data_IF_720583508954
#
_entry.id   IF_720583508954
#
_cell.length_a   1.000
_cell.length_b   1.000
_cell.length_c   1.000
_cell.angle_alpha   90.00
_cell.angle_beta   90.00
_cell.angle_gamma   90.00
#
_symmetry.space_group_name_H-M   'P 1'
#
loop_
_entity.id
_entity.type
_entity.pdbx_description
1 polymer ?
#
# COMPACT_ATOMS: atom_id res chain seq x y z
N UNK A 1 -5.39 -0.23 12.34
CA UNK A 1 -6.23 -0.46 11.90
C UNK A 1 -7.80 0.19 12.36
N UNK A 2 -8.10 0.72 11.40
CA UNK A 2 -9.22 1.64 11.96
C UNK A 2 -10.74 0.88 11.12
N UNK A 3 -11.68 0.84 11.81
CA UNK A 3 -12.42 -0.25 11.81
C UNK A 3 -13.83 0.95 11.19
N UNK A 4 -13.78 0.81 9.71
CA UNK A 4 -14.77 1.48 9.41
C UNK A 4 -15.82 0.59 8.72
N UNK A 5 -16.86 -0.35 9.50
CA UNK A 5 -17.50 -0.80 10.09
C UNK A 5 -17.16 -2.25 8.62
N UNK A 6 -17.19 -2.41 7.49
CA UNK A 6 -17.07 -3.82 6.89
C UNK A 6 -15.52 -3.34 6.03
N UNK A 7 -15.06 -2.22 6.07
CA UNK A 7 -14.13 -1.99 5.42
C UNK A 7 -12.95 -2.20 6.35
N UNK A 8 -11.85 -3.06 6.08
CA UNK A 8 -10.55 -2.93 7.10
C UNK A 8 -9.48 -1.69 6.46
N UNK A 9 -9.57 -0.37 6.80
CA UNK A 9 -8.77 0.36 5.45
C UNK A 9 -7.33 0.02 6.68
N UNK A 10 -6.27 -0.39 5.74
CA UNK A 10 -5.03 -0.25 6.06
C UNK A 10 -3.96 1.02 6.41
N UNK A 11 -4.27 2.11 7.27
CA UNK A 11 -3.58 3.03 6.65
C UNK A 11 -1.93 3.29 7.00
N UNK A 12 -1.22 2.65 7.03
CA UNK A 12 0.23 1.76 7.69
C UNK A 12 1.15 2.53 6.24
N UNK A 13 0.11 2.48 5.06
CA UNK A 13 0.98 2.66 3.86
C UNK A 13 1.15 4.51 3.96
N UNK A 14 0.34 5.10 4.47
CA UNK A 14 0.63 6.49 4.86
C UNK A 14 1.90 7.23 5.22
N UNK A 15 2.09 6.79 6.22
CA UNK A 15 3.41 6.81 7.14
C UNK A 15 4.88 6.64 6.44
N UNK A 16 4.40 5.26 5.48
CA UNK A 16 5.89 5.16 4.41
C UNK A 16 5.38 6.09 3.30
N UNK A 17 4.26 6.70 2.83
CA UNK A 17 4.44 7.40 1.42
C UNK A 17 5.26 8.65 1.92
N UNK A 18 4.89 9.07 3.38
CA UNK A 18 5.60 10.76 3.97
C UNK A 18 6.98 10.30 4.26
N UNK A 19 7.09 9.26 4.79
CA UNK A 19 8.55 9.29 5.07
C UNK A 19 9.59 8.81 3.51
N UNK A 20 8.98 8.62 2.46
CA UNK A 20 9.45 8.52 1.22
C UNK A 20 9.57 9.83 0.47
N UNK A 21 8.69 10.79 0.94
CA UNK A 21 9.26 12.72 0.31
C UNK A 21 9.60 12.97 0.62
N UNK A 22 9.99 12.44 2.27
CA UNK A 22 10.68 13.06 3.03
C UNK A 22 12.15 13.06 3.02
N UNK A 23 12.66 11.82 2.71
CA UNK A 23 13.62 11.21 2.92
C UNK A 23 14.40 10.49 1.42
N UNK A 24 13.36 10.05 0.91
CA UNK A 24 13.99 9.92 -0.39
C UNK A 24 13.48 8.67 -0.69
N UNK A 25 14.21 8.00 -2.36
CA UNK A 25 13.06 6.94 -2.52
C UNK A 25 13.99 5.44 -1.63
N UNK A 26 15.50 5.48 -1.21
CA UNK A 26 15.85 4.73 -0.66
C UNK A 26 15.68 4.59 0.46
N UNK A 27 15.48 5.54 1.69
CA UNK A 27 14.88 5.14 2.40
C UNK A 27 13.21 5.09 2.94
N UNK A 28 12.57 5.68 1.67
CA UNK A 28 10.97 4.89 1.14
C UNK A 28 11.35 3.45 0.86
N UNK A 29 12.49 2.86 0.57
CA UNK A 29 12.20 1.43 0.48
C UNK A 29 12.75 0.59 1.72
N UNK A 30 13.58 0.88 2.25
CA UNK A 30 13.60 0.75 3.99
C UNK A 30 12.21 0.83 4.50
N UNK A 31 11.66 1.92 4.43
CA UNK A 31 10.37 1.49 5.15
C UNK A 31 9.36 1.07 4.77
N UNK A 32 9.43 0.99 3.31
CA UNK A 32 8.74 0.04 2.73
C UNK A 32 8.85 -1.36 3.07
N UNK A 33 9.76 -2.05 3.10
CA UNK A 33 10.18 -3.04 3.58
C UNK A 33 10.06 -3.48 4.78
N UNK A 34 10.00 -2.62 6.27
CA UNK A 34 10.19 -2.39 7.37
C UNK A 34 8.07 -2.77 7.29
N UNK A 35 7.32 -2.11 6.46
CA UNK A 35 5.67 -2.46 6.44
C UNK A 35 5.52 -4.01 5.82
N UNK A 36 6.44 -3.92 5.04
CA UNK A 36 6.14 -5.62 4.71
C UNK A 36 6.80 -6.86 5.51
N UNK A 37 7.39 -6.26 6.58
CA UNK A 37 7.93 -7.29 7.53
C UNK A 37 6.49 -6.91 8.49
N UNK A 38 6.25 -5.98 9.04
CA UNK A 38 5.19 -5.50 10.09
C UNK A 38 4.06 -6.57 9.15
N UNK A 39 3.45 -6.50 8.16
CA UNK A 39 2.59 -6.90 7.42
C UNK A 39 2.75 -8.99 7.68
N UNK A 40 4.10 -9.41 7.20
CA UNK A 40 3.94 -10.28 7.70
C UNK A 40 3.92 -11.14 9.03
N UNK A 41 4.44 -10.69 9.38
CA UNK A 41 4.58 -10.78 11.45
C UNK A 41 2.96 -10.78 11.75
N UNK A 42 2.24 -9.74 11.33
CA UNK A 42 0.82 -9.89 11.94
C UNK A 42 0.16 -10.52 11.53
N UNK A 43 0.24 -11.35 9.98
CA UNK A 43 -0.31 -12.06 9.70
C UNK A 43 0.01 -13.34 9.95
N UNK A 44 0.81 -13.70 10.18
CA UNK A 44 1.76 -15.03 10.88
C UNK A 44 0.95 -15.24 12.32
N UNK A 45 1.04 -14.26 13.09
CA UNK A 45 1.11 -14.07 14.57
C UNK A 45 -0.40 -13.88 14.83
N UNK A 46 -1.49 -13.47 13.95
CA UNK A 46 -3.01 -13.14 14.34
C UNK A 46 -3.41 -13.22 12.68
N UNK A 47 -3.63 -14.61 12.09
CA UNK A 47 -4.20 -14.81 10.86
C UNK A 47 -5.90 -14.49 11.02
N UNK A 48 -5.81 -14.31 9.60
CA UNK A 48 -6.92 -13.78 9.16
C UNK A 48 -7.09 -14.58 7.95
N UNK A 49 -8.45 -14.30 7.43
CA UNK A 49 -9.05 -14.85 6.09
C UNK A 49 -8.22 -15.04 4.74
N UNK A 50 -7.25 -13.69 4.53
CA UNK A 50 -6.24 -13.48 3.63
C UNK A 50 -4.71 -13.69 3.80
N UNK A 51 -4.51 -14.22 5.40
CA UNK A 51 -2.81 -14.59 5.72
C UNK A 51 -1.94 -15.56 4.78
N UNK A 52 -2.94 -16.38 4.37
CA UNK A 52 -1.86 -17.48 3.64
C UNK A 52 -1.37 -16.72 2.29
N UNK A 53 -1.71 -15.04 1.81
CA UNK A 53 -1.27 -14.38 0.68
C UNK A 53 -0.40 -13.72 1.55
N UNK A 54 0.15 -13.62 2.75
CA UNK A 54 0.88 -12.45 3.19
C UNK A 54 2.44 -12.98 3.98
N UNK A 55 1.87 -14.46 4.21
CA UNK A 55 2.94 -15.75 5.18
C UNK A 55 3.21 -16.98 4.69
N UNK A 56 4.39 -17.42 4.17
CA UNK A 56 4.70 -18.47 3.78
C UNK A 56 4.40 -19.69 5.27
N UNK A 57 4.16 -19.12 6.20
CA UNK A 57 4.09 -20.15 7.43
C UNK A 57 2.44 -20.18 7.34
N UNK A 58 0.92 -19.94 6.72
CA UNK A 58 0.26 -19.97 6.80
C UNK A 58 -0.32 -20.87 5.53
N UNK A 59 -1.02 -21.58 5.88
CA UNK A 59 -1.73 -22.52 4.67
C UNK A 59 -2.37 -22.28 4.01
N UNK A 60 -2.37 -22.59 2.44
CA UNK A 60 -2.81 -21.96 1.56
C UNK A 60 -4.15 -23.36 1.29
N UNK A 61 -5.34 -22.23 1.17
CA UNK A 61 -6.78 -23.28 1.25
C UNK A 61 -6.60 -23.65 -0.19
N UNK A 62 -7.18 -25.46 0.82
CA UNK A 62 -7.48 -26.14 -0.30
C UNK A 62 -6.02 -27.26 -0.50
N UNK A 63 -4.45 -26.76 0.82
CA UNK A 63 -3.52 -27.16 0.72
C UNK A 63 -3.28 -27.46 2.46
N UNK A 64 -2.50 -28.42 2.85
CA UNK A 64 -1.13 -28.22 3.47
C UNK A 64 -0.40 -27.99 3.75
N UNK A 65 -0.27 -26.80 3.11
CA UNK A 65 1.48 -26.03 3.25
C UNK A 65 0.55 -24.68 3.01
N UNK A 66 1.87 -23.80 3.43
CA UNK A 66 1.89 -22.68 2.50
C UNK A 66 2.83 -22.14 1.36
N UNK A 67 2.94 -21.20 0.83
CA UNK A 67 3.48 -20.61 -0.63
C UNK A 67 4.80 -19.57 0.12
N UNK A 68 5.47 -19.83 -0.57
CA UNK A 68 6.54 -18.34 -0.93
C UNK A 68 6.18 -17.54 -1.46
N UNK A 69 5.33 -17.78 -2.32
CA UNK A 69 4.77 -16.77 -3.39
C UNK A 69 4.10 -15.87 -1.78
N UNK A 70 3.76 -15.99 -1.18
CA UNK A 70 3.22 -15.05 -0.20
C UNK A 70 4.05 -13.40 0.64
N UNK A 71 5.93 -14.25 0.26
CA UNK A 71 6.11 -13.12 -0.18
C UNK A 71 6.64 -11.82 -1.00
N UNK A 72 6.57 -12.53 -1.87
CA UNK A 72 6.63 -11.66 -3.31
C UNK A 72 5.02 -10.68 -2.89
N UNK A 73 4.21 -11.61 -2.43
CA UNK A 73 2.41 -9.98 -2.43
C UNK A 73 3.26 -9.70 -0.94
N UNK A 74 3.80 -9.70 0.04
CA UNK A 74 3.42 -9.16 0.95
C UNK A 74 4.77 -8.15 1.02
N UNK A 75 5.77 -8.44 0.17
CA UNK A 75 6.89 -7.17 0.49
C UNK A 75 7.11 -6.56 -0.65
N UNK A 76 6.89 -6.94 -1.94
CA UNK A 76 6.79 -6.09 -3.61
C UNK A 76 6.19 -4.76 -3.44
N UNK A 77 4.72 -4.87 -3.03
CA UNK A 77 3.47 -3.93 -3.08
C UNK A 77 4.67 -2.82 -1.77
N UNK A 78 4.90 -3.55 -1.06
CA UNK A 78 5.20 -2.64 0.77
C UNK A 78 6.59 -2.07 -0.40
N UNK A 79 7.51 -2.37 -0.77
CA UNK A 79 8.62 -1.59 -1.42
C UNK A 79 8.58 -0.24 -2.30
N UNK A 80 7.50 -1.13 -3.29
CA UNK A 80 6.89 -0.39 -4.42
C UNK A 80 6.22 1.27 -3.61
N UNK A 81 5.60 0.86 -2.75
CA UNK A 81 4.74 2.13 -2.13
C UNK A 81 6.03 2.85 -1.38
N UNK A 82 7.11 2.64 -1.11
CA UNK A 82 8.28 2.99 -0.50
C UNK A 82 9.04 3.93 -1.60
N UNK A 83 8.67 3.83 -2.99
CA UNK A 83 9.66 4.15 -3.89
C UNK A 83 8.67 4.61 -4.98
N UNK A 84 7.46 4.48 -5.49
CA UNK A 84 7.24 5.35 -6.52
C UNK A 84 6.43 6.64 -6.29
N UNK A 85 5.46 6.92 -4.91
CA UNK A 85 5.12 7.88 -4.70
C UNK A 85 6.61 9.34 -4.87
N UNK A 86 7.28 9.24 -4.58
CA UNK A 86 8.68 10.00 -4.58
C UNK A 86 8.68 10.12 -6.24
N UNK A 87 9.16 9.33 -7.02
CA UNK A 87 9.25 9.37 -8.22
C UNK A 87 7.89 10.52 -9.08
N UNK A 88 6.80 10.33 -8.68
CA UNK A 88 5.83 10.87 -8.66
C UNK A 88 5.22 11.70 -8.17
N UNK A 89 5.54 12.27 -7.30
CA UNK A 89 5.91 13.46 -6.73
C UNK A 89 7.04 14.13 -7.01
N UNK A 90 8.25 14.05 -7.18
CA UNK A 90 9.34 15.01 -8.26
C UNK A 90 8.75 15.64 -9.73
N UNK A 91 8.07 14.14 -10.17
CA UNK A 91 8.20 14.42 -11.99
C UNK A 91 6.94 15.65 -11.88
N UNK A 92 5.76 15.74 -10.70
CA UNK A 92 4.72 16.56 -11.11
C UNK A 92 5.54 17.92 -10.67
N UNK A 93 6.35 18.07 -9.97
CA UNK A 93 6.76 19.53 -9.01
C UNK A 93 7.62 19.71 -10.54
N UNK A 94 8.21 18.92 -10.99
CA UNK A 94 9.04 19.40 -12.50
C UNK A 94 7.95 19.82 -13.54
N UNK A 95 6.89 19.44 -13.72
CA UNK A 95 6.55 19.90 -14.32
C UNK A 95 4.94 21.04 -14.51
N UNK A 96 4.51 20.97 -13.29
CA UNK A 96 4.10 21.85 -12.64
C UNK A 96 5.02 23.54 -11.89
N UNK A 97 4.34 24.71 -11.62
CA UNK A 97 5.46 25.77 -11.59
C UNK A 97 4.96 25.88 -9.95
N UNK A 98 6.06 26.00 -9.33
CA UNK A 98 6.78 26.15 -8.04
C UNK A 98 5.96 27.48 -7.65
N UNK A 99 4.61 26.60 -7.32
CA UNK A 99 3.32 27.35 -6.15
C UNK A 99 3.19 26.66 -4.90
N UNK A 100 2.77 27.01 -3.33
CA UNK A 100 2.25 26.12 -2.82
C UNK A 100 0.74 25.40 -3.08
N UNK A 101 0.10 25.53 -4.25
CA UNK A 101 -0.95 24.73 -4.23
C UNK A 101 -0.95 23.31 -4.91
N UNK A 102 0.62 24.08 -5.93
CA UNK A 102 1.15 22.87 -6.89
C UNK A 102 1.89 21.33 -6.24
N UNK A 103 2.41 22.43 -5.13
CA UNK A 103 3.07 21.28 -3.92
C UNK A 103 2.01 20.42 -2.86
N UNK A 104 0.96 20.43 -2.89
CA UNK A 104 -0.22 19.98 -2.47
C UNK A 104 -0.93 19.30 -3.23
N UNK A 105 -1.22 19.43 -4.29
CA UNK A 105 -1.71 18.85 -5.27
C UNK A 105 -0.52 17.39 -5.73
N UNK A 106 0.76 17.71 -5.65
CA UNK A 106 1.60 16.91 -5.91
C UNK A 106 1.69 15.40 -4.90
N UNK A 107 1.88 16.20 -3.72
CA UNK A 107 1.40 15.26 -2.71
C UNK A 107 0.55 14.51 -2.93
N UNK A 108 -0.74 15.03 -2.69
CA UNK A 108 -1.95 14.26 -2.79
C UNK A 108 -2.02 13.18 -3.67
N UNK A 109 -1.41 13.50 -5.07
CA UNK A 109 -1.44 12.66 -6.50
C UNK A 109 -0.06 11.03 -5.99
N UNK A 110 0.56 11.95 -5.53
CA UNK A 110 1.61 10.90 -4.42
C UNK A 110 1.15 9.88 -3.61
N UNK A 111 0.39 10.47 -2.49
CA UNK A 111 -1.14 9.41 -1.75
C UNK A 111 -1.55 8.52 -2.54
N UNK A 112 -2.11 9.40 -3.72
CA UNK A 112 -2.91 8.24 -4.34
C UNK A 112 -2.51 8.07 -5.18
N UNK A 113 -0.81 7.64 -5.45
CA UNK A 113 0.07 6.74 -6.07
C UNK A 113 0.07 5.61 -5.22
N UNK A 114 0.39 5.65 -4.17
CA UNK A 114 0.64 4.74 -3.24
C UNK A 114 -0.26 4.16 -2.48
N UNK A 115 -1.93 4.43 -2.33
CA UNK A 115 -2.76 3.74 -1.76
C UNK A 115 -2.98 2.78 -3.10
N UNK A 116 -3.28 3.11 -4.30
CA UNK A 116 -3.49 2.15 -5.81
C UNK A 116 -2.62 1.44 -5.58
N UNK A 117 -1.09 1.38 -5.60
CA UNK A 117 -0.05 0.83 -5.38
C UNK A 117 -0.32 -0.46 -4.35
N UNK A 118 -0.45 -0.10 -3.23
CA UNK A 118 -0.81 -1.19 -1.94
C UNK A 118 -2.01 -1.80 -2.10
N UNK A 119 -3.32 -1.57 -2.50
CA UNK A 119 -4.33 -2.58 -2.86
C UNK A 119 -4.27 -3.05 -3.99
N UNK A 120 -4.20 -2.47 -5.06
CA UNK A 120 -4.32 -2.65 -6.58
C UNK A 120 -3.37 -4.06 -6.87
N UNK A 121 -1.90 -3.82 -6.16
CA UNK A 121 -0.70 -4.51 -6.75
C UNK A 121 -1.20 -5.76 -6.31
N UNK A 122 -1.49 -5.34 -4.88
CA UNK A 122 -1.50 -6.53 -3.66
C UNK A 122 -2.56 -7.90 -4.58
N UNK A 123 -3.89 -7.07 -4.68
CA UNK A 123 -4.95 -7.81 -5.16
C UNK A 123 -4.52 -8.17 -6.77
N UNK A 124 -3.98 -7.70 -7.68
CA UNK A 124 -3.58 -8.00 -9.02
C UNK A 124 -2.53 -9.80 -8.33
N UNK A 125 -1.34 -9.19 -7.62
CA UNK A 125 -0.40 -10.57 -7.68
C UNK A 125 -1.63 -11.48 -6.52
N UNK A 126 -2.20 -11.35 -6.25
CA UNK A 126 -3.07 -12.02 -5.41
C UNK A 126 -3.90 -13.19 -6.71
N UNK A 127 -4.66 -12.65 -7.41
CA UNK A 127 -4.89 -12.80 -8.90
C UNK A 127 -4.31 -13.91 -9.78
N UNK A 128 -3.18 -13.28 -10.21
CA UNK A 128 -2.19 -13.95 -10.91
C UNK A 128 -1.67 -15.43 -10.33
N UNK A 129 -1.10 -15.15 -9.40
CA UNK A 129 -0.27 -16.12 -8.09
C UNK A 129 -1.26 -16.93 -7.55
N UNK A 130 -2.50 -16.67 -6.95
CA UNK A 130 -3.07 -17.15 -5.81
C UNK A 130 -4.53 -17.52 -6.30
N UNK A 131 -5.37 -17.46 -7.38
CA UNK A 131 -6.09 -17.44 -8.09
C UNK A 131 -7.13 -18.36 -7.39
N UNK A 132 -6.69 -20.04 -7.44
CA UNK A 132 -7.33 -20.59 -7.01
C UNK A 132 -8.00 -20.67 -5.63
N UNK A 133 -6.69 -20.30 -4.73
CA UNK A 133 -6.68 -20.37 -3.32
C UNK A 133 -7.99 -19.42 -2.46
N UNK A 134 -7.84 -18.07 -3.48
CA UNK A 134 -8.45 -17.31 -3.29
C UNK A 134 -10.42 -17.81 -3.92
N UNK A 135 -10.37 -18.16 -4.67
CA UNK A 135 -11.90 -18.89 -5.48
C UNK A 135 -12.55 -19.90 -4.04
N UNK A 136 -11.46 -20.63 -3.30
CA UNK A 136 -11.16 -21.56 -2.58
C UNK A 136 -11.40 -20.89 -1.04
N UNK A 137 -11.45 -19.93 -0.65
CA UNK A 137 -11.69 -19.23 0.20
C UNK A 137 -12.98 -18.59 -0.07
N UNK A 138 -13.57 -17.91 -0.68
CA UNK A 138 -14.51 -17.23 -0.90
C UNK A 138 -15.80 -17.78 -1.11
N UNK A 139 -15.18 -19.31 -1.54
CA UNK A 139 -16.68 -20.54 -2.24
C UNK A 139 -17.68 -19.81 -3.22
N UNK A 140 -16.10 -19.01 -4.30
CA UNK A 140 -16.52 -18.37 -6.08
C UNK A 140 -15.81 -19.68 -6.70
N UNK A 141 -16.74 -19.40 -7.84
CA UNK A 141 -15.56 -19.93 -9.07
C UNK A 141 -14.99 -19.18 -9.54
N UNK A 142 -13.45 -19.83 -10.25
CA UNK A 142 -12.35 -19.25 -10.31
C UNK A 142 -13.10 -18.03 -11.18
N UNK A 143 -13.51 -18.00 -11.88
CA UNK A 143 -14.22 -17.14 -13.27
C UNK A 143 -14.42 -15.63 -12.27
N UNK A 144 -15.13 -16.07 -11.19
CA UNK A 144 -16.14 -15.41 -10.79
C UNK A 144 -14.41 -14.04 -9.55
N UNK A 145 -13.32 -15.03 -9.66
CA UNK A 145 -12.16 -14.12 -9.04
C UNK A 145 -11.75 -12.82 -9.08
N UNK A 146 -12.12 -12.68 -10.63
CA UNK A 146 -11.40 -10.83 -11.22
C UNK A 146 -12.65 -10.04 -10.82
N UNK A 147 -14.23 -10.77 -11.05
CA UNK A 147 -15.21 -9.43 -9.98
C UNK A 147 -14.46 -9.26 -8.66
N UNK A 148 -14.69 -10.66 -8.19
CA UNK A 148 -14.04 -10.02 -6.72
C UNK A 148 -12.72 -9.57 -6.01
N UNK A 149 -11.96 -9.37 -6.91
CA UNK A 149 -10.83 -8.76 -6.89
C UNK A 149 -11.36 -7.10 -7.05
N UNK A 150 -11.79 -7.07 -8.01
CA UNK A 150 -12.49 -5.90 -8.46
C UNK A 150 -12.87 -4.94 -7.16
N UNK A 151 -14.51 -5.54 -6.78
CA UNK A 151 -14.95 -5.58 -5.61
C UNK A 151 -13.95 -4.66 -4.73
N UNK A 152 -13.03 -5.80 -4.25
CA UNK A 152 -11.73 -4.53 -3.30
C UNK A 152 -11.17 -3.88 -3.32
N UNK A 153 -10.39 -3.67 -4.61
CA UNK A 153 -10.02 -2.85 -5.01
C UNK A 153 -10.83 -1.29 -5.60
N UNK A 154 -12.04 -1.77 -5.73
CA UNK A 154 -13.46 -0.55 -5.96
C UNK A 154 -13.95 -0.42 -4.42
N UNK A 155 -13.53 -0.90 -3.46
CA UNK A 155 -13.87 -0.87 -2.06
C UNK A 155 -13.20 -0.28 -1.23
N UNK A 156 -12.14 -1.14 -0.73
CA UNK A 156 -11.18 -0.59 -0.36
C UNK A 156 -10.35 0.15 -0.52
N UNK A 157 -9.84 0.43 -1.80
CA UNK A 157 -8.48 1.24 -2.36
C UNK A 157 -8.83 2.56 -2.69
N UNK A 158 -10.37 2.65 -2.87
CA UNK A 158 -11.08 3.91 -3.15
C UNK A 158 -10.83 4.64 -1.78
N UNK A 159 -11.76 4.06 -0.75
CA UNK A 159 -11.51 4.25 0.96
C UNK A 159 -9.86 4.65 1.18
N UNK A 160 -8.84 4.07 1.38
CA UNK A 160 -7.81 4.07 1.45
C UNK A 160 -6.96 5.26 0.30
N UNK A 161 -7.19 5.58 -0.94
CA UNK A 161 -6.82 6.71 -1.55
C UNK A 161 -7.26 7.44 -1.04
N UNK A 162 -8.95 8.12 -0.84
CA UNK A 162 -9.60 9.29 -0.22
C UNK A 162 -8.53 9.81 0.68
N UNK A 163 -8.23 8.24 1.97
CA UNK A 163 -7.49 8.95 3.32
C UNK A 163 -6.25 9.74 2.65
N UNK A 164 -5.74 8.63 1.73
CA UNK A 164 -4.00 9.71 1.66
C UNK A 164 -4.12 10.97 0.52
N UNK A 165 -5.10 10.89 0.08
CA UNK A 165 -4.90 12.02 -0.71
C UNK A 165 -4.95 13.65 0.50
N UNK A 166 -5.82 13.48 1.26
CA UNK A 166 -6.22 14.38 2.49
C UNK A 166 -4.97 14.16 3.36
N UNK A 167 -5.22 12.81 3.72
CA UNK A 167 -3.80 12.92 5.06
C UNK A 167 -1.89 13.48 4.73
N UNK A 168 -2.03 12.43 3.46
CA UNK A 168 -0.38 12.95 2.92
C UNK A 168 0.26 14.64 3.04
N UNK A 169 -1.00 15.02 1.91
CA UNK A 169 -0.87 16.47 2.05
C UNK A 169 -0.90 17.60 3.31
N UNK A 170 -1.72 16.88 4.29
CA UNK A 170 -1.72 17.82 5.07
C UNK A 170 -0.74 17.00 6.46
N UNK A 171 0.08 16.26 6.36
CA UNK A 171 0.79 15.95 7.18
C UNK A 171 2.02 16.73 6.75
N UNK A 172 2.58 15.83 5.49
CA UNK A 172 3.94 15.83 4.87
C UNK A 172 3.80 17.54 4.36
N UNK A 173 3.07 18.46 4.04
CA UNK A 173 3.17 19.88 3.83
C UNK A 173 4.10 20.37 5.28
N UNK A 174 3.52 19.92 6.87
CA UNK A 174 4.19 20.96 7.62
C UNK A 174 5.66 20.49 7.91
N UNK A 175 5.71 18.26 7.77
CA UNK A 175 7.18 18.19 7.84
C UNK A 175 8.22 18.50 7.10
N UNK A 176 7.97 19.08 6.02
CA UNK A 176 8.54 19.77 5.15
C UNK A 176 8.90 20.78 5.60
N UNK A 177 8.03 21.56 5.50
CA UNK A 177 8.28 22.78 5.67
C UNK A 177 9.25 23.07 7.36
N UNK A 178 9.18 22.52 8.38
CA UNK A 178 9.80 21.88 9.58
C UNK A 178 11.48 21.79 9.13
N UNK A 179 11.29 20.64 8.09
CA UNK A 179 12.64 20.23 7.30
C UNK A 179 13.12 21.55 6.85
N UNK A 180 12.97 22.11 6.18
CA UNK A 180 13.09 23.15 5.25
C UNK A 180 13.81 24.46 6.28
N UNK A 181 13.66 24.70 7.25
CA UNK A 181 13.76 25.41 8.32
C UNK A 181 14.93 24.99 8.49
N UNK A 182 15.12 23.74 9.51
CA UNK A 182 16.22 23.45 10.30
C UNK A 182 17.39 23.43 9.17
N UNK A 183 17.23 23.52 8.14
CA UNK A 183 18.50 22.91 6.98
C UNK A 183 18.93 24.72 6.72
N UNK A 184 18.58 25.47 7.13
CA UNK A 184 18.74 27.28 7.68
C UNK A 184 19.26 27.92 8.02
N UNK A 185 18.74 26.87 9.31
CA UNK A 185 20.10 27.34 10.43
C UNK A 185 21.26 26.66 11.15
#
# INVERSE_FOLDING_TARGET
>A
MVPLGFIKATTLHIPVVIGCLLLGPRYGAILGAMFGLVSFLSNTMSPAALSFAFSPLIPVPGTASGTPLALVICFVPRILVGIVPWFVYRGLQKLMKENSGAEVLSMAIAGASGAILNTGLVMSLIYFLLRDAYATLKGIPVDGVAAAVLTVVGTNGVAETALAVILVPAIGKILLSLKRRNSRS
#
